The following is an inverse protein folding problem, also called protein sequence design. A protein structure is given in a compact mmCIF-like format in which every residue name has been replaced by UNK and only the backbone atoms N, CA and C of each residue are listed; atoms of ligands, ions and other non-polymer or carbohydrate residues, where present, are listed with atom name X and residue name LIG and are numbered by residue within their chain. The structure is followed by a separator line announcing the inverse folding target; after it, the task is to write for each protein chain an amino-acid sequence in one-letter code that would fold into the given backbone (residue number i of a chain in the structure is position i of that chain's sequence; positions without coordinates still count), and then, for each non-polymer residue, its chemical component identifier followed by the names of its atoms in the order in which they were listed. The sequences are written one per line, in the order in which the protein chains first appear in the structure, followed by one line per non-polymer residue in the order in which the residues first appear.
data_IF_692100995218
#
_entry.id   IF_692100995218
#
_cell.length_a   1.000
_cell.length_b   1.000
_cell.length_c   1.000
_cell.angle_alpha   90.00
_cell.angle_beta   90.00
_cell.angle_gamma   90.00
#
_symmetry.space_group_name_H-M   'P 1'
#
loop_
_entity.id
_entity.type
_entity.pdbx_description
1 polymer ?
#
# COMPACT_ATOMS: atom_id res chain seq x y z
N UNK A 1 -7.14 -13.32 -0.61
CA UNK A 1 -5.99 -12.31 0.04
C UNK A 1 -5.69 -11.29 -0.75
N UNK A 2 -5.11 -10.67 -1.27
CA UNK A 2 -5.41 -8.79 -1.70
C UNK A 2 -4.00 -8.11 -1.84
N UNK A 3 -3.61 -8.16 -3.62
CA UNK A 3 -2.66 -6.70 -3.26
C UNK A 3 -3.26 -5.51 -3.82
N UNK A 4 -3.40 -4.82 -2.75
CA UNK A 4 -3.83 -2.82 -2.98
C UNK A 4 -3.31 -2.45 -3.37
N UNK A 5 -2.98 -1.60 -4.30
CA UNK A 5 -2.10 -0.09 -4.14
C UNK A 5 -2.98 1.15 -3.81
N UNK A 6 -2.84 1.58 -2.93
CA UNK A 6 -3.59 3.50 -2.80
C UNK A 6 -2.34 4.10 -3.33
N UNK A 7 -3.41 5.13 -3.93
CA UNK A 7 -2.53 6.27 -4.39
C UNK A 7 -3.43 7.82 -4.39
N UNK A 8 -2.85 8.79 -4.64
CA UNK A 8 -3.74 10.40 -5.17
C UNK A 8 -3.16 11.17 -5.93
N UNK A 9 -3.76 12.39 -6.62
CA UNK A 9 -3.96 13.17 -7.41
C UNK A 9 -3.39 14.44 -6.51
N UNK A 10 -4.05 14.33 -5.14
CA UNK A 10 -3.69 15.64 -4.66
C UNK A 10 -2.99 14.87 -3.26
N UNK A 11 -2.81 16.00 -2.03
CA UNK A 11 -2.54 15.50 -0.64
C UNK A 11 -3.92 14.98 -0.03
N UNK A 12 -3.88 13.68 -0.26
CA UNK A 12 -5.46 12.95 0.13
C UNK A 12 -5.15 12.09 1.07
N UNK A 13 -4.10 12.05 2.11
CA UNK A 13 -3.78 11.07 2.86
C UNK A 13 -4.04 9.31 2.40
N UNK A 14 -3.13 9.12 1.41
CA UNK A 14 -2.62 8.33 1.53
C UNK A 14 -2.17 7.14 2.14
N UNK A 15 -1.06 7.54 2.91
CA UNK A 15 0.19 7.37 4.30
C UNK A 15 -0.96 6.69 5.43
N UNK A 16 -1.78 7.70 5.83
CA UNK A 16 -3.23 7.35 6.25
C UNK A 16 -4.15 5.93 6.44
N UNK A 17 -4.57 6.49 4.91
CA UNK A 17 -5.51 5.36 4.07
C UNK A 17 -4.84 4.15 4.71
N UNK A 18 -3.95 4.04 3.87
CA UNK A 18 -3.05 3.07 3.70
C UNK A 18 -2.52 1.96 5.42
N UNK A 19 -2.64 2.96 6.13
CA UNK A 19 -1.82 2.36 7.86
C UNK A 19 -3.57 2.16 8.22
N UNK A 20 -4.50 2.95 8.32
CA UNK A 20 -5.97 3.04 8.33
C UNK A 20 -5.89 1.05 8.04
N UNK A 21 -6.33 0.97 6.97
CA UNK A 21 -6.34 -0.50 6.16
C UNK A 21 -5.86 -1.22 6.47
N UNK A 22 -4.37 -1.60 6.89
CA UNK A 22 -3.87 -2.17 7.36
C UNK A 22 -4.04 -2.71 8.47
N UNK A 23 -4.12 -1.55 9.55
CA UNK A 23 -4.13 -2.17 11.02
C UNK A 23 -5.47 -2.79 11.41
N UNK A 24 -6.75 -2.54 10.39
CA UNK A 24 -7.93 -2.59 10.40
C UNK A 24 -8.29 -3.79 10.28
N UNK A 25 -7.94 -4.29 9.05
CA UNK A 25 -8.09 -5.74 9.09
C UNK A 25 -8.50 -6.74 9.74
N UNK A 26 -9.24 -8.43 9.52
CA UNK A 26 -9.21 -9.05 10.12
C UNK A 26 -8.14 -10.06 10.04
N UNK A 27 -7.79 -10.08 8.70
CA UNK A 27 -6.55 -11.31 8.20
C UNK A 27 -5.07 -10.41 8.56
N UNK A 28 -4.20 -11.23 8.36
CA UNK A 28 -2.84 -10.59 8.72
C UNK A 28 -2.59 -9.65 7.25
N UNK A 29 -1.82 -8.33 7.77
CA UNK A 29 -1.39 -7.63 6.88
C UNK A 29 -0.13 -7.28 6.69
N UNK A 30 0.24 -7.12 5.41
CA UNK A 30 1.55 -6.00 4.95
C UNK A 30 1.44 -4.69 4.43
N UNK A 31 2.03 -3.71 5.00
CA UNK A 31 1.95 -2.20 4.56
C UNK A 31 3.25 -2.44 3.88
N UNK A 32 3.50 -2.04 2.58
CA UNK A 32 4.57 -1.19 1.91
C UNK A 32 4.65 0.24 1.79
N UNK A 33 5.53 0.86 2.08
CA UNK A 33 5.77 2.26 1.95
C UNK A 33 5.87 2.25 0.82
N UNK A 34 5.60 2.53 -0.78
CA UNK A 34 6.20 2.78 -1.85
C UNK A 34 6.33 4.18 -2.43
N UNK A 35 6.09 5.45 -1.46
CA UNK A 35 5.94 6.66 -2.13
C UNK A 35 7.58 7.00 -2.12
N UNK A 36 7.79 7.70 -3.52
CA UNK A 36 9.40 7.42 -4.06
C UNK A 36 9.47 8.98 -3.19
N UNK A 37 8.78 9.75 -2.78
CA UNK A 37 9.05 10.85 -1.96
C UNK A 37 9.40 10.69 -0.43
N UNK A 38 9.54 9.28 0.16
CA UNK A 38 9.70 9.23 1.42
C UNK A 38 9.02 8.56 2.32
N UNK A 39 9.23 7.28 3.22
CA UNK A 39 8.09 7.00 4.37
C UNK A 39 8.07 8.18 5.56
N UNK A 40 6.91 8.41 5.84
CA UNK A 40 6.54 8.95 6.91
C UNK A 40 5.82 8.41 8.53
N UNK A 41 5.65 7.06 7.92
CA UNK A 41 5.21 5.66 9.01
C UNK A 41 6.07 5.77 10.15
N UNK A 42 7.67 6.04 9.51
CA UNK A 42 9.10 5.77 10.89
C UNK A 42 8.93 7.09 11.82
N UNK A 43 9.18 8.05 11.85
CA UNK A 43 8.85 9.54 12.15
C UNK A 43 7.59 9.68 12.56
N UNK A 44 6.45 9.51 12.32
CA UNK A 44 5.41 9.75 12.44
C UNK A 44 5.28 8.27 13.61
N UNK A 45 3.49 7.28 12.92
CA UNK A 45 3.33 6.38 13.23
C UNK A 45 4.13 5.56 14.97
N UNK A 46 5.14 5.35 13.90
CA UNK A 46 6.39 4.61 15.14
C UNK A 46 7.44 5.14 15.97
N UNK A 47 7.44 6.90 15.88
CA UNK A 47 8.02 7.69 16.50
C UNK A 47 9.50 7.73 17.03
N UNK A 48 10.00 7.14 15.47
CA UNK A 48 11.34 7.14 15.66
C UNK A 48 12.06 5.72 16.22
N UNK A 49 10.79 4.54 16.39
CA UNK A 49 11.36 2.95 16.77
C UNK A 49 13.07 2.78 15.76
N UNK A 50 12.45 3.12 14.24
CA UNK A 50 13.81 2.51 13.80
C UNK A 50 14.93 3.91 12.84
N UNK A 51 15.74 3.86 12.86
CA UNK A 51 16.69 4.88 11.45
C UNK A 51 16.71 4.28 10.31
N UNK A 52 17.53 4.61 9.91
CA UNK A 52 18.04 4.44 8.50
C UNK A 52 18.12 3.11 8.36
N UNK A 53 18.88 2.00 8.95
CA UNK A 53 18.99 1.18 8.72
C UNK A 53 18.22 0.22 8.29
N UNK A 54 16.98 0.78 8.15
CA UNK A 54 15.65 0.21 7.26
C UNK A 54 15.20 0.77 6.66
N UNK A 55 14.82 -0.30 5.34
CA UNK A 55 14.14 0.83 4.27
C UNK A 55 14.33 0.27 2.86
N UNK A 56 13.35 0.65 1.99
CA UNK A 56 13.63 0.38 0.35
C UNK A 56 15.26 1.02 -0.65
N UNK A 57 15.86 1.60 -0.01
CA UNK A 57 16.92 2.02 -0.11
C UNK A 57 18.01 0.51 -0.24
N UNK A 58 17.86 0.21 0.72
CA UNK A 58 18.85 -1.53 0.84
C UNK A 58 18.16 -2.36 -0.39
N UNK A 59 17.05 -2.29 -0.33
CA UNK A 59 16.43 -3.44 -1.18
C UNK A 59 17.06 -2.89 -2.60
N UNK A 60 17.32 -1.42 -3.29
CA UNK A 60 17.70 -1.17 -4.45
C UNK A 60 19.02 -1.68 -4.54
N UNK A 61 20.01 -1.51 -2.97
CA UNK A 61 21.22 -1.88 -3.02
C UNK A 61 21.54 -3.44 -3.37
N UNK A 62 20.79 -4.26 -2.65
CA UNK A 62 20.94 -6.07 -2.35
C UNK A 62 19.94 -6.12 -3.52
N UNK A 63 19.06 -5.82 -5.01
CA UNK A 63 18.78 -5.91 -6.11
C UNK A 63 19.85 -6.72 -6.85
N UNK A 64 20.79 -5.31 -6.68
CA UNK A 64 22.05 -5.54 -7.93
C UNK A 64 23.06 -6.86 -7.79
N UNK A 65 22.66 -7.25 -6.72
CA UNK A 65 23.71 -8.30 -6.04
C UNK A 65 22.81 -9.26 -5.86
N UNK A 66 21.49 -9.94 -6.73
CA UNK A 66 20.49 -10.86 -6.56
C UNK A 66 20.22 -11.26 -5.29
N UNK A 67 20.38 -10.47 -4.29
CA UNK A 67 19.89 -10.38 -2.80
C UNK A 67 18.40 -9.82 -2.56
N UNK A 68 17.45 -9.46 -3.35
CA UNK A 68 16.76 -8.27 -2.99
C UNK A 68 15.51 -9.44 -2.00
N UNK A 69 15.50 -10.78 -2.17
CA UNK A 69 14.41 -11.72 -1.06
C UNK A 69 15.20 -11.44 0.09
N UNK A 70 16.27 -11.67 0.07
CA UNK A 70 16.78 -11.78 1.73
C UNK A 70 16.92 -10.23 2.34
N UNK A 71 17.13 -9.44 1.39
CA UNK A 71 17.05 -8.31 2.03
C UNK A 71 15.64 -7.83 2.68
N UNK A 72 14.80 -7.90 1.53
CA UNK A 72 13.11 -7.67 1.76
C UNK A 72 12.82 -8.10 3.54
N UNK A 73 13.07 -9.83 3.46
CA UNK A 73 12.76 -10.62 4.73
C UNK A 73 13.64 -9.29 5.63
N UNK A 74 14.19 -9.21 5.73
CA UNK A 74 15.22 -8.55 6.73
C UNK A 74 14.72 -7.47 7.02
N UNK A 75 14.35 -6.37 6.37
CA UNK A 75 13.86 -5.27 6.61
C UNK A 75 12.55 -5.14 6.78
N UNK A 76 11.84 -5.86 6.92
CA UNK A 76 10.50 -6.29 7.53
C UNK A 76 10.41 -5.59 9.01
N UNK A 77 8.97 -5.06 9.21
CA UNK A 77 9.28 -4.40 10.76
C UNK A 77 7.43 -5.10 10.94
N UNK A 78 7.65 -5.10 12.73
CA UNK A 78 6.20 -5.64 12.69
C UNK A 78 5.14 -4.76 13.43
N UNK A 79 4.13 -4.21 13.81
CA UNK A 79 2.88 -3.22 14.30
C UNK A 79 2.53 -4.03 15.07
N UNK A 80 2.41 -4.74 15.45
CA UNK A 80 2.40 -6.06 16.23
C UNK A 80 3.00 -7.00 17.07
N UNK A 81 3.18 -7.61 18.26
CA UNK A 81 3.72 -8.69 18.75
C UNK A 81 3.66 -9.85 17.85
N UNK A 82 2.56 -9.70 17.24
CA UNK A 82 2.06 -11.45 17.04
C UNK A 82 2.81 -11.77 15.27
N UNK A 83 3.00 -10.17 14.62
CA UNK A 83 3.28 -10.52 13.47
C UNK A 83 2.34 -10.03 12.17
N UNK A 84 1.34 -10.11 13.18
CA UNK A 84 0.14 -10.78 11.86
C UNK A 84 -0.12 -8.81 11.08
N UNK A 85 0.53 -8.12 11.66
CA UNK A 85 0.60 -6.62 10.78
C UNK A 85 2.53 -6.58 10.58
N UNK A 86 3.13 -7.11 9.52
CA UNK A 86 3.81 -6.17 8.78
C UNK A 86 4.36 -4.86 8.39
N UNK A 87 5.14 -4.11 8.07
CA UNK A 87 5.67 -2.76 7.59
C UNK A 87 6.81 -3.34 6.55
N UNK A 88 6.54 -2.97 5.47
CA UNK A 88 8.06 -2.61 4.95
C UNK A 88 8.39 -1.20 4.77
N UNK A 89 9.49 -0.61 5.47
CA UNK A 89 9.56 0.96 5.76
C UNK A 89 9.99 1.47 4.35
N UNK A 90 9.92 2.49 4.03
CA UNK A 90 9.99 3.72 2.64
C UNK A 90 11.10 3.83 2.86
N UNK A 91 11.72 4.66 1.70
CA UNK A 91 13.18 5.98 1.57
C UNK A 91 13.10 6.53 2.74
N UNK A 92 14.48 7.10 3.13
CA UNK A 92 14.46 8.14 4.02
C UNK A 92 14.91 9.38 3.37
N UNK A 93 14.71 9.03 2.18
CA UNK A 93 15.96 10.59 1.13
C UNK A 93 15.07 10.26 0.14
N UNK A 94 14.16 11.41 -0.29
CA UNK A 94 13.80 11.02 -1.54
C UNK A 94 14.43 11.46 -3.05
N UNK A 95 16.20 11.47 -2.51
CA UNK A 95 16.92 11.66 -3.87
C UNK A 95 17.42 9.92 -3.96
N UNK A 96 17.07 9.27 -3.51
CA UNK A 96 16.97 8.01 -3.52
C UNK A 96 16.49 7.38 -4.16
N UNK A 97 15.05 8.12 -4.45
CA UNK A 97 13.60 7.28 -5.85
C UNK A 97 14.20 6.61 -6.45
N UNK A 98 15.36 7.31 -7.36
CA UNK A 98 15.87 7.16 -8.57
C UNK A 98 16.51 5.81 -8.55
N UNK A 99 17.28 5.22 -7.43
CA UNK A 99 17.71 4.10 -7.21
C UNK A 99 16.62 2.62 -7.06
N UNK A 100 15.27 3.30 -7.08
CA UNK A 100 14.24 1.91 -7.44
C UNK A 100 13.25 1.63 -8.58
N UNK A 101 14.01 2.25 -9.18
CA UNK A 101 13.76 2.05 -10.83
C UNK A 101 13.09 0.93 -11.38
N UNK A 102 14.70 0.32 -11.59
CA UNK A 102 14.52 -1.19 -11.45
C UNK A 102 14.26 -2.31 -10.60
N UNK A 103 13.72 -2.01 -9.18
CA UNK A 103 13.64 -2.71 -8.07
C UNK A 103 12.10 -2.78 -8.08
N UNK A 104 11.10 -1.87 -8.63
CA UNK A 104 9.64 -1.64 -8.65
C UNK A 104 9.62 -3.14 -8.82
N UNK A 105 9.68 -3.73 -10.48
CA UNK A 105 9.14 -4.82 -10.78
C UNK A 105 9.39 -6.07 -9.65
N UNK A 106 10.58 -6.67 -9.51
CA UNK A 106 11.11 -7.54 -8.66
C UNK A 106 10.59 -7.34 -7.02
N UNK A 107 10.40 -6.09 -6.53
CA UNK A 107 9.31 -6.12 -5.48
C UNK A 107 8.17 -6.61 -5.52
N UNK A 108 7.29 -6.16 -6.39
CA UNK A 108 6.26 -6.55 -6.84
C UNK A 108 6.10 -7.87 -6.44
N UNK A 109 6.99 -8.53 -7.43
CA UNK A 109 6.32 -9.92 -7.41
C UNK A 109 7.12 -10.46 -6.12
N UNK A 110 7.68 -10.08 -5.17
CA UNK A 110 7.75 -10.60 -3.15
C UNK A 110 6.58 -10.56 -2.94
N UNK A 111 5.72 -9.03 -3.04
CA UNK A 111 4.87 -8.61 -2.36
C UNK A 111 3.31 -9.47 -2.82
N UNK A 112 3.37 -9.83 -4.44
CA UNK A 112 2.30 -11.08 -4.67
C UNK A 112 2.66 -12.32 -4.07
N UNK A 113 3.87 -12.50 -3.63
CA UNK A 113 4.57 -13.59 -3.09
C UNK A 113 3.78 -13.82 -1.30
N UNK A 114 3.77 -12.56 -1.19
CA UNK A 114 3.65 -12.61 0.58
C UNK A 114 1.75 -12.65 -0.08
N UNK A 115 0.94 -12.40 -0.55
CA UNK A 115 -0.11 -12.41 -0.47
C UNK A 115 -0.37 -13.88 -1.00
N UNK A 116 -0.27 -14.49 -2.00
CA UNK A 116 -0.36 -16.18 -2.27
C UNK A 116 -0.23 -17.09 -1.87
N UNK A 117 1.27 -16.94 -1.26
CA UNK A 117 1.76 -17.79 0.23
C UNK A 117 2.01 -17.45 1.52
N UNK A 118 1.76 -16.50 2.00
CA UNK A 118 2.27 -16.05 3.54
C UNK A 118 0.97 -15.87 3.96
N UNK A 119 -0.02 -15.60 2.89
CA UNK A 119 -1.25 -15.20 3.42
C UNK A 119 -1.46 -13.64 4.08
N UNK A 120 -0.49 -12.75 3.46
CA UNK A 120 -1.03 -11.60 4.12
C UNK A 120 -1.87 -11.06 3.00
N UNK A 121 -2.83 -10.12 3.24
CA UNK A 121 -3.11 -8.80 2.42
C UNK A 121 -2.37 -7.48 2.37
N UNK A 122 -2.07 -7.55 1.18
CA UNK A 122 -1.21 -6.53 0.85
C UNK A 122 -1.50 -5.05 0.38
N UNK A 123 -1.18 -4.14 1.27
CA UNK A 123 -1.22 -2.53 1.15
C UNK A 123 -0.13 -2.22 1.04
N UNK A 124 -0.30 -1.50 -0.22
CA UNK A 124 0.96 -0.21 -0.64
C UNK A 124 0.63 0.51 -0.83
N UNK A 125 1.12 1.65 -0.02
CA UNK A 125 1.40 3.22 0.06
C UNK A 125 2.59 3.88 -1.25
N UNK A 126 1.04 3.88 -2.65
CA UNK A 126 2.24 4.60 -3.42
C UNK A 126 2.27 6.09 -3.53
N UNK A 127 1.99 6.77 -2.12
CA UNK A 127 1.82 8.09 -2.14
C UNK A 127 1.19 8.81 -3.37
N UNK A 128 1.69 10.36 -4.08
CA UNK A 128 0.80 10.94 -4.67
C UNK A 128 1.66 10.41 -5.97
N UNK A 129 0.48 10.27 -7.66
CA UNK A 129 0.83 10.81 -8.66
C UNK A 129 1.78 11.04 -8.89
N UNK A 130 2.91 10.90 -9.77
CA UNK A 130 4.23 11.44 -10.44
C UNK A 130 3.78 11.38 -12.07
N UNK A 131 3.58 11.89 -13.05
CA UNK A 131 3.03 11.82 -14.53
C UNK A 131 4.03 12.20 -14.66
N UNK A 132 3.99 12.37 -16.50
CA UNK A 132 4.83 13.00 -17.49
C UNK A 132 3.66 12.53 -19.17
N UNK A 133 4.52 13.59 -20.07
CA UNK A 133 4.00 13.34 -21.02
C UNK A 133 3.67 11.91 -21.50
N UNK A 134 2.78 11.27 -21.64
CA UNK A 134 2.71 9.83 -21.76
C UNK A 134 2.15 8.92 -20.90
N UNK A 135 2.29 8.91 -19.41
CA UNK A 135 1.34 8.37 -18.41
C UNK A 135 1.90 8.56 -17.22
N UNK A 136 1.98 7.58 -16.41
CA UNK A 136 2.87 7.71 -15.01
C UNK A 136 3.99 7.17 -15.01
N UNK A 137 4.50 8.01 -14.41
CA UNK A 137 6.40 8.23 -14.48
C UNK A 137 6.56 6.76 -14.19
N UNK A 138 7.95 6.51 -15.27
CA UNK A 138 8.06 5.06 -15.21
C UNK A 138 9.35 4.88 -13.88
N UNK A 139 10.06 6.10 -13.68
CA UNK A 139 11.20 5.39 -12.49
C UNK A 139 11.16 5.78 -11.44
N UNK A 140 10.49 7.40 -11.42
CA UNK A 140 9.99 8.36 -10.02
C UNK A 140 8.50 8.14 -9.29
N UNK A 141 8.11 6.98 -9.86
CA UNK A 141 7.06 6.36 -9.52
C UNK A 141 6.91 4.63 -9.07
N UNK A 142 6.50 3.71 -8.13
CA UNK A 142 6.33 2.74 -8.37
C UNK A 142 4.88 1.79 -9.32
N UNK A 143 5.44 2.66 -10.17
CA UNK A 143 4.15 1.87 -11.51
C UNK A 143 3.84 0.91 -11.83
N UNK A 144 5.85 -0.19 -11.82
CA UNK A 144 5.10 -1.74 -11.77
C UNK A 144 4.22 -2.30 -10.65
N UNK A 145 3.83 -1.71 -9.74
CA UNK A 145 3.54 -1.85 -8.52
C UNK A 145 2.31 -1.77 -8.83
N UNK A 146 1.86 -0.61 -8.96
CA UNK A 146 -0.04 -0.27 -9.55
C UNK A 146 -0.26 -1.77 -11.22
N UNK A 147 0.14 -2.36 -11.77
CA UNK A 147 0.49 -2.71 -13.11
C UNK A 147 -0.19 -4.28 -12.34
N UNK A 148 0.41 -4.61 -10.98
CA UNK A 148 0.74 -5.78 -10.55
C UNK A 148 -0.60 -5.84 -9.29
N UNK A 149 -1.24 -4.81 -8.75
CA UNK A 149 -2.66 -4.85 -8.11
C UNK A 149 -3.67 -5.17 -8.80
N UNK A 150 -4.40 -6.15 -8.25
CA UNK A 150 -5.77 -6.12 -7.84
C UNK A 150 -6.82 -5.04 -7.64
N UNK A 151 -6.63 -3.93 -6.73
CA UNK A 151 -7.23 -2.81 -7.35
C UNK A 151 -6.14 -1.75 -6.73
N UNK A 152 -6.20 -0.80 -7.47
CA UNK A 152 -5.63 0.59 -7.39
C UNK A 152 -6.89 1.80 -6.59
N UNK A 153 -6.60 1.53 -5.82
CA UNK A 153 -7.35 3.33 -5.28
C UNK A 153 -7.26 4.21 -5.00
N UNK A 154 -7.64 5.33 -5.67
CA UNK A 154 -7.60 6.75 -6.22
C UNK A 154 -8.28 7.30 -4.79
N UNK A 155 -7.25 7.75 -3.53
CA UNK A 155 -7.54 8.71 -2.57
C UNK A 155 -8.07 10.01 -3.09
N UNK A 156 -8.84 10.13 -2.45
CA UNK A 156 -9.69 11.66 -3.04
C UNK A 156 -10.52 11.92 -1.69
N UNK A 157 -10.28 12.97 -1.56
CA UNK A 157 -10.97 14.35 -0.21
C UNK A 157 -12.21 14.36 -1.13
N UNK A 158 -13.48 14.67 -0.28
CA UNK A 158 -15.03 15.15 -0.97
C UNK A 158 -14.36 16.85 -0.99
N UNK A 159 -13.53 17.23 -1.07
CA UNK A 159 -13.79 18.29 -1.43
C UNK A 159 -13.54 19.06 -2.81
N UNK A 160 -14.07 20.39 -2.96
CA UNK A 160 -13.40 21.12 -4.68
C UNK A 160 -12.57 21.05 -5.36
N UNK A 161 -11.75 21.22 -4.50
CA UNK A 161 -10.03 21.13 -4.73
C UNK A 161 -9.60 19.70 -5.45
N UNK A 162 -9.60 18.86 -4.16
CA UNK A 162 -9.16 17.38 -4.10
C UNK A 162 -10.29 16.93 -5.70
N UNK A 163 -10.94 16.79 -5.65
CA UNK A 163 -12.00 16.33 -6.86
C UNK A 163 -11.40 17.14 -7.91
N UNK A 164 -11.57 18.41 -8.18
CA UNK A 164 -10.96 19.36 -9.71
C UNK A 164 -10.01 18.55 -10.38
N UNK A 165 -8.34 18.37 -8.80
CA UNK A 165 -7.19 17.83 -8.93
C UNK A 165 -6.96 16.76 -9.27
N UNK A 166 -7.86 15.82 -9.25
CA UNK A 166 -8.06 13.99 -9.34
C UNK A 166 -8.95 14.13 -10.84
N UNK A 167 -9.34 14.91 -11.64
CA UNK A 167 -9.83 14.57 -12.55
C UNK A 167 -9.17 13.87 -13.68
N UNK A 168 -8.09 14.95 -14.19
CA UNK A 168 -7.38 14.44 -15.31
C UNK A 168 -6.19 12.90 -15.07
N UNK A 169 -5.79 13.15 -13.88
CA UNK A 169 -5.20 12.27 -13.57
C UNK A 169 -6.14 10.21 -13.05
N UNK A 170 -7.42 11.10 -12.84
CA UNK A 170 -7.93 10.02 -12.96
C UNK A 170 -7.77 9.10 -14.15
N UNK A 171 -8.26 10.01 -15.43
CA UNK A 171 -8.54 9.70 -16.48
C UNK A 171 -6.65 9.15 -17.09
N UNK A 172 -5.50 9.68 -16.54
CA UNK A 172 -4.50 8.82 -17.08
C UNK A 172 -4.27 7.52 -16.25
N UNK A 173 -4.78 7.54 -15.54
CA UNK A 173 -4.53 6.15 -14.47
C UNK A 173 -5.74 5.15 -14.85
N UNK A 174 -6.76 5.87 -15.43
CA UNK A 174 -7.59 4.42 -16.25
C UNK A 174 -6.68 4.09 -17.79
N UNK A 175 -6.12 5.20 -18.06
CA UNK A 175 -5.37 4.59 -19.43
C UNK A 175 -4.26 4.08 -18.89
N UNK A 176 -3.84 3.97 -18.20
CA UNK A 176 -2.24 3.48 -17.87
C UNK A 176 -2.71 2.01 -17.53
N UNK A 177 -4.04 1.96 -16.59
CA UNK A 177 -4.17 0.14 -16.28
C UNK A 177 -5.03 -0.20 -17.02
N UNK A 178 -5.58 0.02 -18.18
CA UNK A 178 -6.01 -0.10 -19.74
C UNK A 178 -5.16 -0.95 -20.51
N UNK A 179 -4.06 0.02 -20.90
CA UNK A 179 -3.27 -0.31 -21.32
C UNK A 179 -1.43 -1.16 -21.05
N UNK A 180 -1.67 -1.13 -19.61
CA UNK A 180 -0.60 -1.94 -19.16
C UNK A 180 -0.45 -2.25 -17.79
N UNK A 181 -1.85 -2.46 -17.10
CA UNK A 181 -2.07 -3.02 -15.72
C UNK A 181 -3.28 -4.04 -16.31
N UNK A 182 -3.71 -4.10 -15.22
CA UNK A 182 -4.77 -5.57 -15.17
C UNK A 182 -6.16 -5.63 -15.69
N UNK A 183 -6.04 -4.33 -16.58
CA UNK A 183 -7.90 -3.10 -17.01
C UNK A 183 -8.02 -1.75 -15.96
N UNK A 184 -8.76 -1.70 -16.90
CA UNK A 184 -9.06 0.44 -16.11
C UNK A 184 -10.41 -0.15 -14.70
N UNK A 185 -10.87 -1.01 -14.92
CA UNK A 185 -11.99 -1.35 -13.98
C UNK A 185 -11.03 -2.73 -12.74
N UNK A 186 -9.73 -1.52 -12.75
CA UNK A 186 -9.16 -2.33 -11.36
C UNK A 186 -9.13 -0.66 -10.43
N UNK A 187 -9.37 0.04 -11.36
CA UNK A 187 -9.45 1.52 -10.55
C UNK A 187 -10.43 1.57 -9.71
N UNK A 188 -10.36 2.24 -8.52
CA UNK A 188 -11.86 2.54 -7.58
C UNK A 188 -11.64 3.72 -6.65
N UNK A 189 -12.68 4.25 -6.29
CA UNK A 189 -12.19 5.63 -5.14
C UNK A 189 -12.23 5.03 -3.95
N UNK A 190 -11.28 5.73 -3.37
CA UNK A 190 -11.80 5.76 -1.94
C UNK A 190 -11.57 7.08 -1.28
N UNK A 191 -12.81 7.55 -0.69
CA UNK A 191 -13.46 8.84 -0.52
C UNK A 191 -12.37 9.01 0.91
N UNK A 192 -12.05 10.49 1.19
CA UNK A 192 -12.16 10.95 2.71
C UNK A 192 -13.29 12.05 2.91
N UNK A 193 -13.99 12.16 3.99
CA UNK A 193 -15.51 13.02 3.73
C UNK A 193 -14.52 13.83 4.94
N UNK A 194 -14.04 15.10 4.30
CA UNK A 194 -13.53 16.29 5.05
C UNK A 194 -14.13 17.50 4.31
N UNK A 195 -14.91 17.27 3.09
CA UNK A 195 -15.92 18.43 2.92
C UNK A 195 -17.07 17.95 2.05
N UNK A 196 -17.83 18.85 1.84
CA UNK A 196 -18.88 18.16 1.41
C UNK A 196 -19.71 18.09 0.02
N UNK A 197 -18.98 17.46 -0.65
CA UNK A 197 -19.04 17.24 -2.45
C UNK A 197 -19.88 15.75 -2.43
N UNK A 198 -20.89 15.34 -3.05
CA UNK A 198 -21.10 14.12 -2.71
C UNK A 198 -21.10 12.89 -3.16
N UNK A 199 -21.06 12.31 -2.86
CA UNK A 199 -20.31 10.75 -3.75
C UNK A 199 -21.03 10.67 -4.89
N UNK A 200 -22.42 10.93 -5.18
CA UNK A 200 -22.40 10.55 -6.46
C UNK A 200 -22.09 11.73 -7.47
N UNK A 201 -21.78 12.76 -7.00
CA UNK A 201 -21.33 13.41 -7.84
C UNK A 201 -19.99 13.56 -8.50
N UNK A 202 -19.00 13.34 -7.50
CA UNK A 202 -17.80 12.13 -7.32
C UNK A 202 -17.70 11.62 -8.14
N UNK A 203 -18.69 9.94 -8.12
CA UNK A 203 -18.63 9.37 -8.94
C UNK A 203 -19.07 10.21 -10.74
N UNK A 204 -19.90 10.50 -10.67
CA UNK A 204 -20.14 10.97 -12.15
C UNK A 204 -19.34 12.12 -12.57
N UNK A 205 -18.37 12.57 -12.20
CA UNK A 205 -16.83 13.48 -12.27
C UNK A 205 -15.80 12.46 -12.75
N UNK A 206 -15.37 11.57 -12.40
CA UNK A 206 -14.41 10.90 -11.89
C UNK A 206 -14.54 9.50 -13.19
N UNK A 207 -15.92 9.18 -13.47
CA UNK A 207 -16.22 7.78 -13.85
C UNK A 207 -15.89 6.37 -13.46
N UNK A 208 -15.43 6.80 -11.94
CA UNK A 208 -14.27 5.64 -11.07
C UNK A 208 -15.88 5.26 -9.98
N UNK A 209 -16.28 4.03 -9.72
CA UNK A 209 -16.97 3.51 -8.34
C UNK A 209 -16.03 3.60 -7.29
N UNK A 210 -17.09 4.10 -5.96
CA UNK A 210 -16.53 4.05 -4.90
C UNK A 210 -16.79 2.71 -4.28
N UNK A 211 -15.32 2.47 -3.84
CA UNK A 211 -14.98 1.18 -2.79
C UNK A 211 -15.19 1.33 -1.42
N UNK A 212 -15.55 2.81 -0.95
CA UNK A 212 -15.33 3.17 0.25
C UNK A 212 -15.17 4.28 1.14
N UNK A 213 -15.61 4.80 2.49
CA UNK A 213 -15.61 5.93 2.16
C UNK A 213 -14.40 5.94 4.45
N UNK A 214 -13.92 7.00 4.36
CA UNK A 214 -12.74 6.65 5.84
C UNK A 214 -13.67 8.57 5.51
N UNK A 215 -14.11 8.45 7.40
CA UNK A 215 -13.98 9.57 8.06
C UNK A 215 -12.88 10.54 8.15
N UNK A 216 -13.34 11.91 7.81
CA UNK A 216 -11.85 13.02 8.08
C UNK A 216 -12.52 12.81 10.00
N UNK A 217 -11.83 11.89 10.95
CA UNK A 217 -11.20 12.04 12.20
C UNK A 217 -10.09 12.66 12.82
N UNK A 218 -10.20 13.69 13.44
CA UNK A 218 -8.23 13.84 13.80
C UNK A 218 -7.53 13.55 14.71
N UNK A 219 -8.63 13.24 15.58
CA UNK A 219 -7.89 12.05 16.60
C UNK A 219 -7.16 10.96 15.98
N UNK A 220 -7.77 10.25 15.22
CA UNK A 220 -7.61 9.15 14.42
C UNK A 220 -6.11 9.32 13.05
N UNK A 221 -6.37 10.23 12.65
CA UNK A 221 -5.62 10.75 11.67
C UNK A 221 -4.15 11.62 12.66
N UNK A 222 -4.08 12.26 13.70
CA UNK A 222 -3.30 12.70 14.46
C UNK A 222 -2.79 11.11 14.93
N UNK A 223 -2.95 10.23 15.63
CA UNK A 223 -2.45 9.09 16.26
C UNK A 223 -1.58 8.15 14.50
N UNK A 224 -2.33 8.53 13.75
CA UNK A 224 -1.76 7.59 12.74
C UNK A 224 -0.56 8.77 11.74
N UNK A 225 -0.64 9.41 12.08
CA UNK A 225 0.58 10.83 11.82
C UNK A 225 1.77 11.05 12.46
N UNK A 226 1.12 10.78 13.66
CA UNK A 226 2.34 11.38 14.73
C UNK A 226 2.55 10.52 15.92
N UNK A 227 2.02 9.23 15.79
CA UNK A 227 1.87 7.73 16.81
C UNK A 227 1.52 8.27 18.09
N UNK A 228 1.57 7.51 19.23
CA UNK A 228 1.46 7.73 20.34
C UNK A 228 2.06 6.77 21.64
N UNK A 229 2.39 7.42 22.30
CA UNK A 229 2.94 6.56 24.42
C UNK A 229 2.08 6.34 24.55
N UNK A 230 0.34 6.72 24.59
CA UNK A 230 -0.45 6.86 25.22
C UNK A 230 -1.36 5.77 24.85
N UNK A 231 -1.75 4.70 26.19
CA UNK A 231 -2.80 3.65 25.41
C UNK A 231 -3.96 4.75 24.86
N UNK A 232 -4.33 3.89 23.38
CA UNK A 232 -5.44 4.33 22.78
C UNK A 232 -6.26 2.94 22.84
N UNK A 233 -7.23 3.17 22.16
CA UNK A 233 -8.17 1.91 21.45
C UNK A 233 -8.90 2.35 20.06
N UNK A 234 -7.94 2.01 19.13
CA UNK A 234 -8.47 2.42 17.96
C UNK A 234 -9.16 1.93 17.25
N UNK A 235 -9.83 0.58 17.46
CA UNK A 235 -11.23 -0.10 17.32
C UNK A 235 -12.47 1.02 17.89
N UNK A 236 -12.29 1.95 18.77
CA UNK A 236 -13.31 2.45 19.20
C UNK A 236 -13.51 4.04 17.83
N UNK A 237 -12.53 4.12 17.66
CA UNK A 237 -12.05 5.49 16.40
C UNK A 237 -13.04 4.92 15.21
N UNK A 238 -13.54 6.23 14.51
CA UNK A 238 -14.53 5.87 13.78
C UNK A 238 -13.71 5.41 12.59
N UNK A 239 -12.87 6.29 12.29
CA UNK A 239 -11.55 5.96 11.25
C UNK A 239 -11.07 4.91 11.18
N UNK A 240 -11.11 3.72 12.17
CA UNK A 240 -10.50 2.26 11.95
C UNK A 240 -11.90 1.20 11.69
N UNK A 241 -12.96 1.99 12.02
CA UNK A 241 -14.49 0.91 12.11
C UNK A 241 -14.44 0.96 10.41
N UNK A 242 -14.46 1.96 9.89
CA UNK A 242 -15.02 2.68 8.36
C UNK A 242 -13.49 1.97 7.76
N UNK A 243 -12.40 1.96 8.34
CA UNK A 243 -11.30 1.27 7.60
C UNK A 243 -11.45 -0.56 7.18
N UNK A 244 -11.99 -0.73 8.89
CA UNK A 244 -12.49 -2.43 8.44
C UNK A 244 -13.55 -2.98 7.85
N UNK A 245 -14.15 -1.78 7.64
CA UNK A 245 -15.69 -2.47 6.07
C UNK A 245 -15.08 -2.00 5.00
N UNK A 246 -13.97 -1.18 5.00
CA UNK A 246 -13.60 -0.88 3.43
C UNK A 246 -12.71 -1.90 3.29
N UNK A 247 -11.89 -2.07 3.97
CA UNK A 247 -10.61 -3.48 3.79
C UNK A 247 -11.44 -4.91 3.73
N UNK A 248 -12.52 -4.87 3.75
CA UNK A 248 -13.63 -5.98 3.80
C UNK A 248 -13.90 -5.83 2.14
N UNK A 249 -14.82 -4.92 1.92
CA UNK A 249 -15.12 -4.29 0.34
C UNK A 249 -13.75 -4.92 -0.15
N UNK A 250 -12.78 -4.06 -0.44
CA UNK A 250 -11.65 -4.31 -1.14
C UNK A 250 -11.36 -5.91 -1.34
N UNK A 251 -11.41 -7.02 -0.20
CA UNK A 251 -11.14 -7.92 -0.52
C UNK A 251 -12.19 -8.65 -1.08
N UNK A 252 -13.00 -8.49 -0.73
CA UNK A 252 -14.67 -9.01 -1.71
C UNK A 252 -14.50 -8.69 -3.24
N UNK A 253 -13.97 -7.57 -3.22
CA UNK A 253 -13.38 -7.01 -4.87
C UNK A 253 -12.88 -7.77 -5.60
N UNK A 254 -11.58 -7.62 -5.20
CA UNK A 254 -10.01 -8.33 -5.44
C UNK A 254 -10.21 -9.41 -5.76
N UNK A 255 -10.97 -10.07 -4.83
CA UNK A 255 -11.13 -11.60 -5.15
C UNK A 255 -12.32 -12.12 -6.09
N UNK A 256 -13.64 -11.27 -6.26
CA UNK A 256 -14.40 -11.57 -6.91
C UNK A 256 -13.75 -10.97 -8.91
N UNK A 257 -12.79 -10.11 -8.55
CA UNK A 257 -11.93 -9.73 -10.01
C UNK A 257 -11.07 -10.63 -10.43
N UNK A 258 -10.39 -11.02 -9.25
CA UNK A 258 -9.14 -12.60 -9.72
C UNK A 258 -10.12 -13.39 -10.42
N UNK A 259 -11.39 -14.14 -9.83
CA UNK A 259 -12.07 -14.93 -10.49
C UNK A 259 -12.56 -14.48 -12.04
N UNK A 260 -13.32 -13.52 -12.18
CA UNK A 260 -13.60 -13.24 -13.46
C UNK A 260 -12.61 -13.02 -14.62
N UNK A 261 -11.24 -12.73 -14.61
CA UNK A 261 -10.04 -12.92 -15.22
C UNK A 261 -9.32 -13.43 -15.50
N UNK A 262 -10.02 -14.90 -14.83
CA UNK A 262 -8.80 -16.49 -15.01
C UNK A 262 -7.92 -15.80 -14.52
N UNK A 263 -7.37 -14.92 -13.59
CA UNK A 263 -5.99 -14.48 -13.59
C UNK A 263 -5.10 -15.53 -12.83
N UNK A 264 -4.02 -16.55 -13.83
CA UNK A 264 -3.33 -17.91 -13.12
C UNK A 264 -2.53 -16.67 -11.80
N UNK A 265 -2.43 -17.68 -10.81
CA UNK A 265 -1.70 -17.16 -9.85
C UNK A 265 -0.04 -17.12 -10.22
N UNK A 266 0.32 -15.64 -9.40
CA UNK A 266 1.79 -15.28 -10.30
C UNK A 266 2.66 -16.39 -10.04
N UNK A 267 3.74 -16.73 -11.38
CA UNK A 267 4.64 -17.67 -11.10
C UNK A 267 5.80 -17.55 -10.07
N UNK A 268 5.41 -17.94 -9.08
CA UNK A 268 6.68 -17.68 -7.96
C UNK A 268 7.45 -19.02 -8.42
N UNK A 269 8.41 -18.69 -9.84
CA UNK A 269 9.20 -19.57 -10.53
C UNK A 269 10.34 -19.64 -9.60
N UNK A 270 10.87 -18.22 -8.92
CA UNK A 270 12.02 -18.02 -8.19
C UNK A 270 12.24 -19.23 -6.91
N UNK A 271 13.06 -20.29 -6.79
CA UNK A 271 13.56 -20.86 -5.86
C UNK A 271 13.94 -19.84 -4.78
N UNK A 272 14.31 -18.58 -4.68
CA UNK A 272 14.54 -17.51 -3.67
C UNK A 272 13.62 -16.81 -3.23
N UNK A 273 12.59 -16.99 -3.61
CA UNK A 273 11.48 -16.01 -3.40
C UNK A 273 10.36 -17.10 -2.86
N UNK A 274 10.65 -18.52 -2.75
CA UNK A 274 9.61 -19.53 -2.21
C UNK A 274 10.75 -19.76 -0.84
N UNK A 275 11.69 -19.61 -0.94
CA UNK A 275 12.66 -19.26 0.36
C UNK A 275 12.17 -18.53 0.95
N UNK A 276 11.98 -17.00 0.89
CA UNK A 276 11.47 -16.03 2.09
C UNK A 276 10.02 -16.39 2.27
N UNK A 277 9.25 -17.00 1.67
CA UNK A 277 8.01 -16.98 1.86
C UNK A 277 8.03 -18.05 2.87
N UNK A 278 8.58 -19.40 2.97
CA UNK A 278 8.66 -20.31 3.70
C UNK A 278 9.30 -20.16 5.07
N UNK A 279 10.53 -19.50 4.88
CA UNK A 279 10.62 -18.56 6.46
C UNK A 279 10.00 -17.65 6.86
N UNK A 280 9.25 -17.02 6.60
CA UNK A 280 7.93 -16.05 7.09
C UNK A 280 6.86 -16.99 7.25
N UNK A 281 6.82 -17.99 6.86
CA UNK A 281 5.77 -18.56 7.28
C UNK A 281 5.80 -19.69 8.49
N UNK A 282 6.99 -19.97 8.57
CA UNK A 282 7.72 -21.20 9.36
C UNK A 282 7.78 -20.77 10.72
N UNK A 283 6.88 -21.57 11.60
CA UNK A 283 6.56 -21.18 12.99
C UNK A 283 7.24 -20.95 13.85
N UNK A 284 7.95 -19.90 14.38
CA UNK A 284 9.28 -19.34 14.77
C UNK A 284 9.28 -19.90 15.82
N UNK A 285 10.61 -20.73 16.30
CA UNK A 285 10.62 -21.43 17.86
C UNK A 285 11.28 -20.27 18.56
N UNK A 286 10.77 -19.99 19.24
CA UNK A 286 11.33 -18.61 20.62
C UNK A 286 12.59 -19.49 20.60
N UNK A 287 13.67 -19.04 20.38
CA UNK A 287 14.64 -18.90 20.70
C UNK A 287 14.48 -18.68 22.40
N UNK A 288 14.67 -19.30 22.94
CA UNK A 288 15.24 -19.36 24.57
C UNK A 288 16.64 -18.92 24.16
N UNK A 289 17.34 -18.02 24.49
CA UNK A 289 18.05 -17.15 24.93
C UNK A 289 18.64 -18.15 26.47
N UNK A 290 19.51 -18.85 26.53
CA UNK A 290 19.61 -19.68 27.61
C UNK A 290 20.64 -18.86 27.95
N UNK A 291 20.14 -18.56 29.62
CA UNK A 291 21.90 -17.97 30.12
C UNK A 291 22.42 -19.05 31.03
#
# INVERSE_FOLDING_TARGET
MSVIALTSAHASGVTVSSLALALSGARPSLLAECDAKGGSIRTGYRMGEWGGEVGLWHLAQADREDKLAEAFEAHLRRFDADGARLWLPGLTDPLQAAAMAQTWDPLGLLLQAMDQHAGYDVVIDAGRLVVEPGGVHPSLYPRPLLHRADLVLLVVRNTLTSVAQSLSLARCLQLELEERGSGADALRLLLVQEGDVPEHEITRRLQIPVIGTLPWEEKGGRLLTHGTVRQVKPASMRLFKHARQTAHAVQVDASTRRLRMQLPPASVASPKVAGVVQRLLAPRQDVKISG
#
